data_IF_593022230774
#
_entry.id   IF_593022230774
#
_cell.length_a   1.000
_cell.length_b   1.000
_cell.length_c   1.000
_cell.angle_alpha   90.00
_cell.angle_beta   90.00
_cell.angle_gamma   90.00
#
_symmetry.space_group_name_H-M   'P 1'
#
loop_
_entity.id
_entity.type
_entity.pdbx_description
1 polymer ?
2 non-polymer ?
3 non-polymer ?
4 water ?
#
# COMPACT_ATOMS: atom_id res chain seq x y z
N UNK A 1 4.13 13.30 -2.21
CA UNK A 1 3.04 13.93 -2.94
C UNK A 1 2.03 12.91 -3.48
N UNK A 2 2.47 11.95 -4.30
CA UNK A 2 1.57 10.96 -4.89
C UNK A 2 2.08 9.55 -4.61
N UNK A 3 1.29 8.75 -3.90
CA UNK A 3 1.72 7.43 -3.44
C UNK A 3 0.64 6.42 -3.80
N UNK A 4 1.06 5.28 -4.36
CA UNK A 4 0.19 4.16 -4.71
C UNK A 4 0.63 2.92 -3.95
N UNK A 5 -0.26 2.35 -3.14
CA UNK A 5 0.02 1.08 -2.48
C UNK A 5 -0.51 -0.07 -3.34
N UNK A 6 0.25 -1.16 -3.42
CA UNK A 6 -0.10 -2.26 -4.31
C UNK A 6 -0.06 -3.58 -3.55
N UNK A 7 -1.15 -4.33 -3.61
CA UNK A 7 -1.22 -5.68 -3.10
C UNK A 7 -1.78 -6.56 -4.20
N UNK A 8 -1.74 -7.88 -4.03
CA UNK A 8 -2.18 -8.72 -5.14
C UNK A 8 -3.68 -8.55 -5.36
N UNK A 9 -4.46 -8.51 -4.28
CA UNK A 9 -5.90 -8.45 -4.45
C UNK A 9 -6.49 -7.06 -4.41
N UNK A 10 -5.75 -6.07 -3.89
CA UNK A 10 -6.28 -4.72 -3.65
C UNK A 10 -7.57 -4.78 -2.82
N UNK A 11 -7.54 -5.62 -1.80
CA UNK A 11 -8.70 -5.85 -0.95
C UNK A 11 -8.35 -5.98 0.52
N UNK A 12 -7.08 -6.21 0.88
CA UNK A 12 -6.68 -6.29 2.28
C UNK A 12 -5.57 -5.29 2.59
N UNK A 13 -4.34 -5.62 2.19
CA UNK A 13 -3.17 -4.85 2.61
C UNK A 13 -3.17 -3.45 2.00
N UNK A 14 -3.38 -3.34 0.69
CA UNK A 14 -3.24 -2.03 0.06
C UNK A 14 -4.34 -1.05 0.49
N UNK A 15 -5.61 -1.45 0.63
CA UNK A 15 -6.60 -0.47 1.11
C UNK A 15 -6.34 -0.05 2.54
N UNK A 16 -5.83 -0.95 3.37
CA UNK A 16 -5.47 -0.57 4.73
C UNK A 16 -4.34 0.46 4.72
N UNK A 17 -3.29 0.17 3.96
CA UNK A 17 -2.20 1.13 3.81
C UNK A 17 -2.71 2.48 3.30
N UNK A 18 -3.60 2.46 2.31
CA UNK A 18 -4.12 3.72 1.79
C UNK A 18 -4.79 4.54 2.88
N UNK A 19 -5.65 3.92 3.66
CA UNK A 19 -6.40 4.64 4.68
C UNK A 19 -5.49 5.11 5.81
N UNK A 20 -4.52 4.27 6.20
CA UNK A 20 -3.57 4.60 7.26
C UNK A 20 -2.76 5.84 6.90
N UNK A 21 -2.17 5.84 5.71
CA UNK A 21 -1.35 6.96 5.29
C UNK A 21 -2.20 8.21 5.09
N UNK A 22 -3.42 8.02 4.59
CA UNK A 22 -4.35 9.14 4.49
C UNK A 22 -4.58 9.80 5.85
N UNK A 23 -4.72 8.99 6.91
CA UNK A 23 -4.89 9.52 8.25
C UNK A 23 -3.63 10.25 8.71
N UNK A 24 -2.47 9.61 8.55
CA UNK A 24 -1.22 10.23 8.98
C UNK A 24 -1.04 11.62 8.37
N UNK A 25 -1.33 11.78 7.08
CA UNK A 25 -1.04 13.07 6.45
C UNK A 25 -2.00 14.15 6.91
N UNK A 26 -3.20 13.79 7.38
CA UNK A 26 -4.05 14.83 7.96
C UNK A 26 -3.63 15.11 9.40
N UNK A 27 -3.31 14.07 10.18
CA UNK A 27 -2.84 14.27 11.55
C UNK A 27 -1.50 14.98 11.57
N UNK A 28 -0.74 14.88 10.48
CA UNK A 28 0.46 15.68 10.29
C UNK A 28 0.20 16.94 9.49
N UNK A 29 -1.03 17.13 8.99
CA UNK A 29 -1.43 18.35 8.29
C UNK A 29 -0.53 18.63 7.08
N UNK A 30 -0.28 17.61 6.26
CA UNK A 30 0.63 17.77 5.14
C UNK A 30 -0.10 18.18 3.86
N UNK A 31 0.67 18.76 2.95
CA UNK A 31 0.23 19.05 1.60
C UNK A 31 1.43 18.79 0.69
N UNK A 32 1.24 18.58 -0.61
CA UNK A 32 -0.04 18.33 -1.24
C UNK A 32 -0.03 16.85 -1.61
N UNK A 33 -0.64 16.04 -0.75
CA UNK A 33 -0.49 14.59 -0.79
C UNK A 33 -1.70 13.93 -1.42
N UNK A 34 -1.43 12.91 -2.22
CA UNK A 34 -2.47 12.06 -2.80
C UNK A 34 -2.08 10.60 -2.60
N UNK A 35 -3.00 9.82 -2.05
CA UNK A 35 -2.76 8.43 -1.70
C UNK A 35 -3.85 7.59 -2.35
N UNK A 36 -3.47 6.45 -2.91
CA UNK A 36 -4.41 5.59 -3.62
C UNK A 36 -3.92 4.15 -3.50
N UNK A 37 -4.69 3.20 -4.04
CA UNK A 37 -4.21 1.83 -4.03
C UNK A 37 -4.79 1.07 -5.22
N UNK A 38 -4.10 -0.01 -5.58
CA UNK A 38 -4.45 -0.79 -6.76
C UNK A 38 -3.92 -2.20 -6.58
N UNK A 39 -4.28 -3.09 -7.52
CA UNK A 39 -3.98 -4.50 -7.39
C UNK A 39 -3.43 -5.10 -8.67
N UNK A 40 -3.11 -6.39 -8.59
CA UNK A 40 -2.45 -7.10 -9.68
C UNK A 40 -3.27 -8.27 -10.23
N UNK A 41 -4.53 -8.43 -9.82
CA UNK A 41 -5.40 -9.50 -10.31
C UNK A 41 -6.83 -8.98 -10.37
N UNK A 42 -7.64 -9.59 -11.24
CA UNK A 42 -9.04 -9.17 -11.30
C UNK A 42 -9.91 -9.78 -10.19
N UNK A 43 -9.33 -10.63 -9.32
CA UNK A 43 -10.10 -11.45 -8.38
C UNK A 43 -11.12 -10.64 -7.60
N UNK A 44 -10.66 -9.66 -6.84
CA UNK A 44 -11.53 -8.86 -5.98
C UNK A 44 -11.82 -7.48 -6.57
N UNK A 45 -11.70 -7.32 -7.89
CA UNK A 45 -11.90 -6.02 -8.54
C UNK A 45 -13.37 -5.61 -8.45
N UNK A 46 -13.61 -4.29 -8.37
CA UNK A 46 -14.95 -3.74 -8.35
C UNK A 46 -15.68 -3.84 -7.02
N UNK A 47 -15.09 -4.52 -6.04
CA UNK A 47 -15.67 -4.69 -4.71
C UNK A 47 -14.96 -3.78 -3.71
N UNK A 48 -15.51 -3.73 -2.50
CA UNK A 48 -14.99 -2.96 -1.39
C UNK A 48 -14.01 -3.80 -0.57
N UNK A 49 -13.15 -3.16 0.24
CA UNK A 49 -12.14 -3.94 0.98
C UNK A 49 -12.80 -5.00 1.83
N UNK A 50 -12.07 -6.10 2.03
CA UNK A 50 -12.64 -7.24 2.71
C UNK A 50 -13.10 -6.84 4.10
N UNK A 51 -14.28 -7.34 4.49
CA UNK A 51 -15.03 -6.75 5.59
C UNK A 51 -14.23 -6.75 6.89
N UNK A 52 -13.47 -7.80 7.16
CA UNK A 52 -12.76 -7.83 8.44
C UNK A 52 -11.62 -6.82 8.52
N UNK A 53 -11.25 -6.20 7.40
CA UNK A 53 -10.23 -5.17 7.40
C UNK A 53 -10.84 -3.81 7.63
N UNK A 54 -12.03 -3.60 7.06
CA UNK A 54 -12.80 -2.40 7.35
C UNK A 54 -13.17 -2.34 8.83
N UNK A 55 -13.37 -3.50 9.45
CA UNK A 55 -13.63 -3.52 10.88
C UNK A 55 -12.41 -3.10 11.67
N UNK A 56 -11.28 -3.78 11.44
CA UNK A 56 -10.04 -3.39 12.11
C UNK A 56 -9.74 -1.91 11.90
N UNK A 57 -10.02 -1.39 10.71
CA UNK A 57 -9.81 0.03 10.46
C UNK A 57 -10.74 0.89 11.30
N UNK A 58 -12.05 0.61 11.27
CA UNK A 58 -13.00 1.35 12.11
C UNK A 58 -12.60 1.30 13.57
N UNK A 59 -12.21 0.13 14.06
CA UNK A 59 -11.70 0.01 15.41
C UNK A 59 -10.51 0.94 15.68
N UNK A 60 -9.90 1.53 14.65
CA UNK A 60 -8.85 2.52 14.82
C UNK A 60 -9.26 3.90 14.31
N UNK A 61 -10.55 4.14 14.16
CA UNK A 61 -11.04 5.43 13.74
C UNK A 61 -10.94 5.70 12.27
N UNK A 62 -10.57 4.70 11.48
CA UNK A 62 -10.38 4.85 10.05
C UNK A 62 -11.49 4.14 9.30
N UNK A 63 -11.77 4.62 8.09
CA UNK A 63 -12.72 3.95 7.23
C UNK A 63 -12.22 4.04 5.79
N UNK A 64 -12.64 3.08 4.98
CA UNK A 64 -12.27 3.07 3.58
C UNK A 64 -13.49 2.81 2.72
N UNK A 65 -13.53 3.54 1.60
CA UNK A 65 -14.54 3.50 0.54
C UNK A 65 -14.17 2.58 -0.62
N UNK A 66 -12.91 2.16 -0.66
CA UNK A 66 -12.17 1.92 -1.90
C UNK A 66 -12.72 0.73 -2.68
N UNK A 67 -12.94 0.92 -3.97
CA UNK A 67 -13.27 -0.18 -4.86
C UNK A 67 -11.98 -0.81 -5.41
N UNK A 68 -11.87 -2.13 -5.32
CA UNK A 68 -10.72 -2.81 -5.88
C UNK A 68 -10.54 -2.52 -7.36
N UNK A 69 -9.33 -2.18 -7.78
CA UNK A 69 -9.06 -1.90 -9.18
C UNK A 69 -7.68 -2.44 -9.55
N UNK A 70 -7.49 -2.63 -10.85
CA UNK A 70 -6.20 -3.06 -11.36
C UNK A 70 -5.29 -1.85 -11.48
N UNK A 71 -3.99 -2.08 -11.28
CA UNK A 71 -3.02 -1.06 -11.67
C UNK A 71 -3.05 -0.96 -13.19
N UNK A 72 -2.97 0.27 -13.70
CA UNK A 72 -2.89 0.53 -15.13
C UNK A 72 -1.52 1.09 -15.45
N UNK A 73 -1.21 1.13 -16.74
CA UNK A 73 0.03 1.75 -17.18
C UNK A 73 0.11 3.21 -16.72
N UNK A 74 -1.01 3.95 -16.80
CA UNK A 74 -1.02 5.36 -16.40
C UNK A 74 -0.52 5.53 -14.98
N UNK A 75 -0.81 4.56 -14.11
CA UNK A 75 -0.39 4.66 -12.72
C UNK A 75 1.12 4.86 -12.60
N UNK A 76 1.90 4.20 -13.46
CA UNK A 76 3.34 4.26 -13.34
C UNK A 76 3.91 5.64 -13.64
N UNK A 77 3.16 6.48 -14.35
CA UNK A 77 3.58 7.84 -14.64
C UNK A 77 2.98 8.88 -13.70
N UNK A 78 1.94 8.52 -12.95
CA UNK A 78 1.23 9.47 -12.10
C UNK A 78 1.56 9.35 -10.62
N UNK A 79 2.54 8.54 -10.22
CA UNK A 79 2.82 8.44 -8.80
C UNK A 79 4.32 8.57 -8.56
N UNK A 80 4.67 9.08 -7.38
CA UNK A 80 6.06 9.21 -6.98
C UNK A 80 6.58 7.92 -6.34
N UNK A 81 5.73 7.27 -5.56
CA UNK A 81 6.07 6.01 -4.92
C UNK A 81 4.97 5.01 -5.24
N UNK A 82 5.36 3.79 -5.57
CA UNK A 82 4.46 2.65 -5.66
C UNK A 82 5.02 1.58 -4.74
N UNK A 83 4.27 1.23 -3.71
CA UNK A 83 4.72 0.33 -2.65
C UNK A 83 4.12 -1.05 -2.85
N UNK A 84 4.99 -2.05 -2.95
CA UNK A 84 4.60 -3.45 -2.90
C UNK A 84 4.56 -3.95 -1.46
N UNK A 85 3.69 -4.93 -1.20
CA UNK A 85 3.69 -5.59 0.10
C UNK A 85 4.65 -6.77 0.14
N UNK A 86 4.85 -7.40 -1.03
CA UNK A 86 5.47 -8.69 -1.28
C UNK A 86 6.62 -8.54 -2.26
N UNK A 87 7.55 -9.48 -2.21
CA UNK A 87 8.53 -9.51 -3.28
C UNK A 87 7.90 -10.05 -4.56
N UNK A 88 6.86 -10.88 -4.43
CA UNK A 88 6.05 -11.22 -5.59
C UNK A 88 5.48 -9.97 -6.25
N UNK A 89 4.75 -9.15 -5.48
CA UNK A 89 4.22 -7.89 -6.00
C UNK A 89 5.34 -7.08 -6.63
N UNK A 90 6.45 -6.93 -5.90
CA UNK A 90 7.56 -6.10 -6.38
C UNK A 90 8.03 -6.55 -7.75
N UNK A 91 8.27 -7.86 -7.91
CA UNK A 91 8.79 -8.37 -9.18
C UNK A 91 7.80 -8.15 -10.31
N UNK A 92 6.50 -8.34 -10.05
CA UNK A 92 5.53 -8.12 -11.10
C UNK A 92 5.47 -6.64 -11.46
N UNK A 93 5.63 -5.76 -10.46
CA UNK A 93 5.58 -4.33 -10.75
C UNK A 93 6.84 -3.88 -11.46
N UNK A 94 7.98 -4.50 -11.15
CA UNK A 94 9.20 -4.16 -11.85
C UNK A 94 9.14 -4.62 -13.31
N UNK A 95 8.69 -5.85 -13.58
CA UNK A 95 8.45 -6.27 -14.96
C UNK A 95 7.49 -5.32 -15.66
N UNK A 96 6.39 -4.97 -14.99
CA UNK A 96 5.42 -4.07 -15.61
C UNK A 96 6.08 -2.76 -16.01
N UNK A 97 6.79 -2.12 -15.07
CA UNK A 97 7.37 -0.81 -15.37
C UNK A 97 8.31 -0.89 -16.56
N UNK A 98 9.19 -1.89 -16.58
CA UNK A 98 10.14 -2.03 -17.68
C UNK A 98 9.47 -2.34 -19.01
N UNK A 99 8.20 -2.71 -19.03
CA UNK A 99 7.54 -2.91 -20.31
C UNK A 99 7.00 -1.61 -20.92
N UNK A 100 6.96 -0.52 -20.17
CA UNK A 100 6.46 0.75 -20.69
C UNK A 100 7.61 1.46 -21.41
N UNK A 101 7.41 1.78 -22.70
CA UNK A 101 8.53 2.25 -23.52
C UNK A 101 9.12 3.55 -22.99
N UNK A 102 8.34 4.65 -22.83
CA UNK A 102 8.89 5.75 -22.02
C UNK A 102 9.01 5.29 -20.58
N UNK A 103 10.23 4.96 -20.14
CA UNK A 103 10.43 4.45 -18.80
C UNK A 103 9.82 5.40 -17.77
N UNK A 104 9.09 4.89 -16.77
CA UNK A 104 8.55 5.76 -15.74
C UNK A 104 9.63 6.16 -14.75
N UNK A 105 9.33 7.20 -13.96
CA UNK A 105 10.23 7.64 -12.91
C UNK A 105 9.66 7.42 -11.52
N UNK A 106 8.53 6.74 -11.40
CA UNK A 106 8.06 6.37 -10.08
C UNK A 106 9.11 5.49 -9.40
N UNK A 107 9.27 5.67 -8.10
CA UNK A 107 10.05 4.73 -7.32
C UNK A 107 9.15 3.58 -6.89
N UNK A 108 9.60 2.35 -7.15
CA UNK A 108 8.86 1.14 -6.82
C UNK A 108 9.62 0.41 -5.72
N UNK A 109 8.99 0.23 -4.56
CA UNK A 109 9.74 -0.26 -3.41
C UNK A 109 8.87 -1.17 -2.56
N UNK A 110 9.53 -2.11 -1.90
CA UNK A 110 8.91 -2.90 -0.85
C UNK A 110 8.57 -1.97 0.31
N UNK A 111 7.28 -1.86 0.65
CA UNK A 111 6.89 -0.93 1.71
C UNK A 111 7.57 -1.27 3.02
N UNK A 112 7.65 -2.56 3.33
CA UNK A 112 8.21 -3.02 4.58
C UNK A 112 9.70 -2.83 4.70
N UNK A 113 10.38 -2.45 3.62
CA UNK A 113 11.80 -2.13 3.74
C UNK A 113 12.03 -0.89 4.59
N UNK A 114 10.99 -0.11 4.87
CA UNK A 114 11.14 1.02 5.79
C UNK A 114 11.06 0.61 7.24
N UNK A 115 10.64 -0.62 7.54
CA UNK A 115 10.57 -1.03 8.94
C UNK A 115 11.96 -1.00 9.57
N UNK A 116 12.98 -1.43 8.83
CA UNK A 116 14.34 -1.44 9.32
C UNK A 116 14.77 -2.74 9.95
N UNK A 117 13.92 -3.76 9.93
CA UNK A 117 14.27 -5.10 10.39
C UNK A 117 13.97 -6.05 9.25
N UNK A 118 15.01 -6.54 8.59
CA UNK A 118 14.81 -7.40 7.43
C UNK A 118 13.94 -8.60 7.75
N UNK A 119 13.98 -9.10 8.97
CA UNK A 119 13.10 -10.22 9.27
C UNK A 119 11.64 -9.80 9.37
N UNK A 120 11.33 -8.51 9.22
CA UNK A 120 9.96 -8.01 9.23
C UNK A 120 9.63 -7.26 7.95
N UNK A 121 10.43 -7.47 6.90
CA UNK A 121 10.27 -6.76 5.62
C UNK A 121 8.94 -7.08 4.95
N UNK A 122 8.50 -8.34 5.03
CA UNK A 122 7.45 -8.86 4.15
C UNK A 122 6.08 -8.71 4.82
N UNK A 123 5.17 -8.04 4.14
CA UNK A 123 3.81 -7.88 4.63
C UNK A 123 2.94 -8.93 3.95
N UNK A 124 2.59 -9.97 4.70
CA UNK A 124 1.91 -11.14 4.14
C UNK A 124 0.43 -10.88 3.89
N UNK A 125 -0.08 -11.48 2.81
CA UNK A 125 -1.49 -11.46 2.44
C UNK A 125 -2.35 -12.09 3.54
N UNK A 126 -3.23 -11.33 4.20
CA UNK A 126 -4.10 -11.91 5.23
C UNK A 126 -5.40 -12.50 4.72
N UNK A 127 -5.68 -12.37 3.42
CA UNK A 127 -6.97 -12.76 2.84
C UNK A 127 -7.43 -14.14 3.31
N UNK A 128 -6.53 -15.12 3.32
CA UNK A 128 -6.89 -16.51 3.56
C UNK A 128 -6.48 -16.99 4.95
N UNK A 129 -6.00 -16.09 5.79
CA UNK A 129 -5.55 -16.44 7.13
C UNK A 129 -6.76 -16.39 8.05
N UNK A 130 -7.05 -17.50 8.73
CA UNK A 130 -8.25 -17.58 9.54
C UNK A 130 -8.14 -16.65 10.74
N UNK A 131 -9.20 -15.88 10.99
CA UNK A 131 -9.21 -15.00 12.13
C UNK A 131 -8.58 -13.67 11.79
N UNK A 132 -8.16 -12.95 12.83
CA UNK A 132 -7.68 -11.59 12.70
C UNK A 132 -6.17 -11.46 12.83
N UNK A 133 -5.47 -12.54 13.19
CA UNK A 133 -4.03 -12.44 13.41
C UNK A 133 -3.26 -11.95 12.20
N UNK A 134 -3.67 -12.37 11.00
CA UNK A 134 -3.01 -11.89 9.81
C UNK A 134 -3.26 -10.41 9.56
N UNK A 135 -4.49 -9.95 9.77
CA UNK A 135 -4.77 -8.54 9.57
C UNK A 135 -4.05 -7.69 10.60
N UNK A 136 -3.93 -8.20 11.83
CA UNK A 136 -3.34 -7.41 12.91
C UNK A 136 -1.85 -7.21 12.69
N UNK A 137 -1.14 -8.30 12.36
CA UNK A 137 0.27 -8.16 11.99
C UNK A 137 0.45 -7.20 10.82
N UNK A 138 -0.39 -7.33 9.79
CA UNK A 138 -0.23 -6.46 8.62
C UNK A 138 -0.48 -5.01 8.98
N UNK A 139 -1.50 -4.75 9.80
CA UNK A 139 -1.77 -3.38 10.20
C UNK A 139 -0.57 -2.77 10.89
N UNK A 140 0.06 -3.52 11.81
CA UNK A 140 1.20 -3.00 12.55
C UNK A 140 2.40 -2.79 11.64
N UNK A 141 2.71 -3.77 10.78
CA UNK A 141 3.78 -3.58 9.79
C UNK A 141 3.51 -2.38 8.90
N UNK A 142 2.26 -2.20 8.47
CA UNK A 142 1.96 -1.11 7.57
C UNK A 142 2.07 0.23 8.30
N UNK A 143 1.60 0.28 9.54
CA UNK A 143 1.67 1.51 10.31
C UNK A 143 3.12 1.94 10.55
N UNK A 144 3.96 1.03 11.05
CA UNK A 144 5.35 1.42 11.27
C UNK A 144 6.01 1.81 9.95
N UNK A 145 5.75 1.02 8.89
CA UNK A 145 6.33 1.29 7.58
C UNK A 145 5.99 2.70 7.11
N UNK A 146 4.71 3.07 7.16
CA UNK A 146 4.33 4.42 6.75
C UNK A 146 4.98 5.47 7.66
N UNK A 147 5.08 5.19 8.96
CA UNK A 147 5.67 6.16 9.87
C UNK A 147 7.13 6.43 9.52
N UNK A 148 7.93 5.38 9.38
CA UNK A 148 9.33 5.61 9.05
C UNK A 148 9.49 6.20 7.67
N UNK A 149 8.59 5.86 6.74
CA UNK A 149 8.66 6.45 5.41
C UNK A 149 8.46 7.96 5.46
N UNK A 150 7.47 8.42 6.23
CA UNK A 150 7.21 9.86 6.30
C UNK A 150 8.38 10.59 6.96
N UNK A 151 8.92 10.00 8.03
CA UNK A 151 10.10 10.53 8.70
C UNK A 151 11.25 10.71 7.73
N UNK A 152 11.35 9.85 6.71
CA UNK A 152 12.48 9.92 5.79
C UNK A 152 12.25 10.91 4.66
N UNK A 153 11.00 11.08 4.22
CA UNK A 153 10.75 11.99 3.12
C UNK A 153 10.83 13.45 3.56
N UNK A 154 10.44 13.74 4.80
CA UNK A 154 10.56 15.09 5.34
C UNK A 154 12.00 15.46 5.69
N UNK A 155 12.87 14.46 5.87
CA UNK A 155 14.21 14.69 6.37
C UNK A 155 15.07 15.44 5.36
N UNK A 156 16.04 16.21 5.88
CA UNK A 156 17.03 16.88 5.05
C UNK A 156 18.21 15.98 4.68
N UNK A 157 18.32 14.81 5.32
CA UNK A 157 19.01 13.57 4.86
C UNK A 157 20.06 13.04 5.84
X LIG B 1 -4.47 -8.26 -0.58
X LIG B 1 -5.31 -7.13 -1.14
X LIG B 1 -5.37 -9.37 -0.12
X LIG B 1 -3.66 -7.85 0.64
X LIG B 1 -3.46 -8.74 -1.62
X LIG C 1 -10.41 6.02 -3.13
X LIG C 1 -10.18 7.49 -2.88
X LIG C 1 -10.55 5.26 -1.82
X LIG C 1 -11.69 5.86 -3.91
X LIG C 1 -9.27 5.50 -4.01
X LIG D 1 -4.63 8.41 16.30
#
# INVERSE_FOLDING_TARGET
MKVLFVSIGNTCRSPMAEAILKHLVVKRNLQDWYVDSAGLRSWNVGLEPQARGQQLLKQHGLKTNHLGRMISAQDFYDFDYIFAMDNSNLLELEHMAASLTPSPTCKIQLLGSYIGRKEDEIIEDPYFIQGMGGFNAAYLQILESCERFLQHYKSDDKELSLGSLEHHHHHH
PO4 P O1 O2 O3 O4
PO4 P O1 O2 O3 O4
CL CL
#
